data_IF_296027314211
#
_entry.id   IF_296027314211
#
_cell.length_a   1.000
_cell.length_b   1.000
_cell.length_c   1.000
_cell.angle_alpha   90.00
_cell.angle_beta   90.00
_cell.angle_gamma   90.00
#
_symmetry.space_group_name_H-M   'P 1'
#
loop_
_entity.id
_entity.type
_entity.pdbx_description
1 polymer ?
#
# COMPACT_ATOMS: atom_id res chain seq x y z
N UNK A 1 43.67 24.26 5.90
CA UNK A 1 44.76 24.80 4.78
C UNK A 1 44.53 23.96 3.39
N UNK A 2 43.74 24.27 2.64
CA UNK A 2 43.12 23.25 1.21
C UNK A 2 45.06 23.43 0.95
N UNK A 3 45.32 22.51 0.79
CA UNK A 3 47.18 21.65 -0.15
C UNK A 3 46.07 22.44 -1.64
N UNK A 4 46.75 23.13 -2.41
CA UNK A 4 46.44 23.09 -3.84
C UNK A 4 47.25 21.95 -4.31
N UNK A 5 46.60 21.27 -4.95
CA UNK A 5 47.07 20.42 -5.90
C UNK A 5 46.80 20.70 -6.56
N UNK A 6 47.64 21.11 -7.40
CA UNK A 6 47.57 21.45 -9.17
C UNK A 6 47.17 20.03 -9.71
N UNK A 7 46.20 19.76 -9.66
CA UNK A 7 45.74 18.66 -11.07
C UNK A 7 46.12 18.37 -12.12
N UNK A 8 46.78 17.58 -12.94
CA UNK A 8 46.99 17.82 -13.96
C UNK A 8 45.57 17.71 -14.45
N UNK A 9 45.99 18.43 -15.96
CA UNK A 9 45.17 19.16 -16.99
C UNK A 9 44.74 18.09 -18.09
N UNK A 10 45.75 17.21 -17.95
CA UNK A 10 46.52 16.60 -19.01
C UNK A 10 45.66 15.54 -19.65
N UNK A 11 44.91 14.93 -20.50
CA UNK A 11 44.50 14.14 -21.14
C UNK A 11 45.52 12.85 -20.72
N UNK A 12 45.60 11.65 -20.32
CA UNK A 12 46.77 10.48 -20.80
C UNK A 12 46.89 10.51 -22.52
N UNK A 13 48.46 11.14 -22.66
CA UNK A 13 48.60 11.86 -23.72
C UNK A 13 48.94 10.38 -24.47
N UNK A 14 48.44 9.96 -25.75
CA UNK A 14 48.29 8.74 -27.15
C UNK A 14 50.04 9.03 -27.14
N UNK A 15 50.71 8.61 -26.95
CA UNK A 15 52.22 7.72 -26.89
C UNK A 15 52.43 7.59 -28.54
N UNK A 16 53.21 8.53 -29.45
CA UNK A 16 53.34 8.01 -30.71
C UNK A 16 54.55 7.83 -31.07
N UNK A 17 55.14 7.05 -31.75
CA UNK A 17 56.78 6.61 -32.19
C UNK A 17 57.24 8.00 -33.26
N UNK A 18 58.27 8.24 -32.56
CA UNK A 18 58.69 9.29 -33.46
C UNK A 18 59.16 9.43 -35.21
N UNK A 19 59.62 7.18 -35.14
CA UNK A 19 60.40 7.45 -36.40
C UNK A 19 58.86 6.60 -37.64
N UNK A 20 57.98 5.78 -36.83
CA UNK A 20 57.15 5.32 -38.09
C UNK A 20 55.66 6.08 -37.64
N UNK A 21 55.58 6.93 -36.59
CA UNK A 21 54.57 7.92 -36.68
C UNK A 21 53.40 7.20 -36.17
N UNK A 22 53.29 6.21 -35.77
CA UNK A 22 52.28 5.29 -35.71
C UNK A 22 52.21 5.44 -33.80
N UNK A 23 50.70 4.84 -33.45
CA UNK A 23 50.54 5.17 -32.35
C UNK A 23 51.05 4.10 -31.26
N UNK A 24 51.83 4.04 -30.18
CA UNK A 24 52.53 2.80 -29.19
C UNK A 24 51.47 2.44 -28.75
N UNK A 25 50.96 1.24 -28.29
CA UNK A 25 50.14 0.55 -27.51
C UNK A 25 50.92 0.18 -26.81
N UNK A 26 50.69 0.10 -25.54
CA UNK A 26 51.86 -0.92 -24.22
C UNK A 26 52.90 -0.39 -23.83
N UNK A 27 54.17 -0.99 -24.22
CA UNK A 27 55.32 -0.40 -23.38
C UNK A 27 55.99 0.82 -24.52
N UNK A 28 56.24 1.63 -24.51
CA UNK A 28 56.67 2.81 -24.86
C UNK A 28 58.36 2.68 -24.46
N UNK A 29 59.55 3.23 -25.52
CA UNK A 29 60.90 3.01 -25.11
C UNK A 29 61.68 4.64 -25.11
N UNK A 30 61.81 5.33 -24.22
CA UNK A 30 62.05 6.64 -24.27
C UNK A 30 63.63 6.72 -24.32
N UNK A 31 64.22 7.43 -25.32
CA UNK A 31 65.47 7.81 -25.35
C UNK A 31 66.12 8.41 -24.25
N UNK A 32 67.19 8.37 -23.38
CA UNK A 32 67.51 9.40 -22.11
C UNK A 32 68.09 10.05 -22.92
N UNK A 33 69.03 10.55 -23.36
CA UNK A 33 70.25 11.55 -23.87
C UNK A 33 69.13 12.72 -24.97
N UNK A 34 68.27 12.36 -25.89
CA UNK A 34 67.57 12.64 -27.02
C UNK A 34 66.07 13.33 -26.39
N UNK A 35 65.71 14.81 -26.64
CA UNK A 35 64.37 15.30 -26.25
C UNK A 35 63.60 14.66 -26.87
N UNK A 36 62.40 13.94 -26.15
CA UNK A 36 60.98 13.70 -26.69
C UNK A 36 61.00 12.67 -28.15
N UNK A 37 62.21 11.84 -27.53
CA UNK A 37 62.31 10.75 -28.76
C UNK A 37 62.24 9.63 -27.91
N UNK A 38 60.88 9.02 -28.87
CA UNK A 38 59.91 8.02 -28.51
C UNK A 38 59.86 6.77 -29.39
N UNK A 39 59.92 5.79 -29.33
CA UNK A 39 60.36 4.53 -30.19
C UNK A 39 59.10 3.63 -30.02
N UNK A 40 58.65 2.65 -30.54
CA UNK A 40 57.56 1.20 -30.14
C UNK A 40 59.06 0.44 -30.52
N UNK A 41 58.36 -0.73 -29.78
CA UNK A 41 59.23 -2.11 -29.83
C UNK A 41 59.88 -2.83 -31.30
N UNK A 42 58.81 -2.09 -31.93
CA UNK A 42 59.55 -2.69 -33.41
C UNK A 42 60.45 -1.90 -33.81
N UNK A 43 60.50 -0.31 -34.08
CA UNK A 43 61.70 0.14 -34.67
C UNK A 43 62.43 0.55 -33.56
N UNK A 44 62.36 0.04 -32.51
CA UNK A 44 64.08 -0.24 -31.65
C UNK A 44 64.51 -1.45 -31.63
N UNK A 45 63.64 -2.83 -32.17
CA UNK A 45 64.49 -3.91 -32.61
C UNK A 45 64.76 -3.76 -34.02
N UNK A 46 64.49 -3.09 -34.85
CA UNK A 46 65.23 -2.77 -35.73
C UNK A 46 66.15 -1.90 -35.78
N UNK A 47 66.80 -1.58 -34.62
CA UNK A 47 67.90 -1.10 -34.70
C UNK A 47 67.50 0.52 -35.41
N UNK A 48 66.30 1.40 -34.96
CA UNK A 48 65.81 2.88 -36.17
C UNK A 48 67.07 3.71 -35.60
N UNK A 49 67.73 4.75 -36.38
CA UNK A 49 68.12 5.60 -36.17
C UNK A 49 68.39 6.95 -36.91
N UNK A 50 67.20 7.83 -36.30
CA UNK A 50 67.22 9.31 -37.31
C UNK A 50 67.32 10.29 -36.17
N UNK A 51 67.98 11.52 -36.85
CA UNK A 51 68.85 13.08 -36.80
C UNK A 51 70.21 12.23 -35.68
N UNK A 52 69.63 13.39 -34.28
CA UNK A 52 70.36 13.12 -33.50
C UNK A 52 70.86 11.66 -32.65
N UNK A 53 69.63 10.84 -32.80
CA UNK A 53 69.50 9.74 -32.05
C UNK A 53 70.43 8.47 -32.93
N UNK A 54 70.31 7.82 -31.93
CA UNK A 54 71.74 6.52 -32.17
C UNK A 54 71.19 5.26 -31.20
N UNK A 55 71.22 4.12 -32.16
CA UNK A 55 70.50 2.97 -31.49
C UNK A 55 71.43 2.53 -30.41
N UNK A 56 72.45 3.03 -29.52
CA UNK A 56 73.68 2.70 -28.38
C UNK A 56 72.73 3.78 -27.46
N UNK A 57 72.26 5.04 -27.37
CA UNK A 57 71.50 5.51 -26.72
C UNK A 57 71.13 5.00 -25.22
N UNK A 58 71.29 5.35 -24.00
CA UNK A 58 70.65 4.57 -22.98
C UNK A 58 68.79 5.15 -22.68
N UNK A 59 68.27 3.99 -23.03
CA UNK A 59 66.95 3.98 -22.68
C UNK A 59 66.81 3.79 -21.82
N UNK A 60 64.73 4.26 -21.36
CA UNK A 60 64.17 3.53 -20.65
C UNK A 60 62.41 3.42 -20.97
N UNK A 61 62.40 2.20 -20.41
CA UNK A 61 60.88 1.40 -20.84
C UNK A 61 60.03 2.23 -19.78
N UNK A 62 58.58 2.91 -20.60
CA UNK A 62 57.79 3.54 -19.89
C UNK A 62 56.05 2.72 -20.44
N UNK A 63 55.79 2.13 -19.26
CA UNK A 63 54.43 1.08 -19.75
C UNK A 63 53.44 2.55 -19.89
N UNK A 64 52.39 2.23 -20.76
CA UNK A 64 51.40 3.16 -21.44
C UNK A 64 50.09 2.82 -20.70
N UNK A 65 50.41 1.94 -19.27
CA UNK A 65 49.30 1.91 -18.22
C UNK A 65 48.50 0.55 -18.58
N UNK A 66 49.03 -0.53 -19.17
CA UNK A 66 48.97 -1.88 -19.32
C UNK A 66 48.77 -2.98 -18.17
N UNK A 67 49.96 -2.38 -17.66
CA UNK A 67 49.84 -3.30 -16.05
C UNK A 67 48.94 -3.15 -15.27
N UNK A 68 48.25 -4.39 -14.86
CA UNK A 68 46.91 -4.25 -13.50
C UNK A 68 47.76 -4.01 -12.44
N UNK A 69 47.73 -2.65 -11.99
CA UNK A 69 48.46 -2.43 -10.49
C UNK A 69 47.69 -3.35 -9.21
N UNK A 70 46.73 -4.17 -9.59
CA UNK A 70 45.96 -4.72 -8.70
C UNK A 70 45.59 -6.15 -9.18
N UNK A 71 45.93 -7.28 -7.97
CA UNK A 71 45.90 -8.82 -8.91
C UNK A 71 44.04 -8.90 -8.16
N UNK A 72 43.13 -8.30 -8.76
CA UNK A 72 41.53 -8.37 -8.13
C UNK A 72 40.94 -9.25 -9.86
N UNK A 73 39.77 -10.09 -9.14
CA UNK A 73 39.31 -11.04 -9.82
C UNK A 73 38.63 -10.19 -11.08
N UNK A 74 38.50 -8.90 -11.32
CA UNK A 74 38.00 -8.15 -12.51
C UNK A 74 39.54 -7.52 -13.11
N UNK A 75 39.95 -8.01 -13.94
CA UNK A 75 40.76 -7.69 -14.67
C UNK A 75 40.67 -5.73 -15.54
N UNK A 76 40.29 -4.87 -14.11
CA UNK A 76 40.41 -3.15 -14.74
C UNK A 76 42.02 -2.88 -14.71
N UNK A 77 42.72 -2.24 -16.07
CA UNK A 77 43.62 -2.21 -16.06
C UNK A 77 43.60 -0.94 -15.63
N UNK A 78 45.16 -0.78 -15.64
CA UNK A 78 45.72 1.07 -14.27
C UNK A 78 45.38 2.36 -15.55
N UNK A 79 45.50 1.83 -16.76
CA UNK A 79 44.58 2.82 -18.02
C UNK A 79 43.21 3.18 -17.70
N UNK A 80 41.95 2.45 -17.64
CA UNK A 80 40.67 1.76 -17.39
C UNK A 80 40.16 2.60 -16.21
N UNK A 81 41.23 2.89 -14.62
CA UNK A 81 40.87 3.32 -13.78
C UNK A 81 41.34 4.84 -13.95
N UNK A 82 42.19 5.25 -14.53
CA UNK A 82 43.17 6.72 -14.92
C UNK A 82 41.82 7.31 -15.92
N UNK A 83 41.32 6.69 -17.00
CA UNK A 83 40.22 7.39 -17.75
C UNK A 83 38.95 7.69 -16.89
N UNK A 84 38.57 6.65 -16.02
CA UNK A 84 37.61 6.48 -14.78
C UNK A 84 37.42 7.86 -14.16
N UNK A 85 38.22 7.68 -13.27
CA UNK A 85 38.97 9.22 -12.55
C UNK A 85 38.88 10.74 -13.58
N UNK A 86 39.12 10.68 -14.17
CA UNK A 86 39.33 11.77 -15.45
C UNK A 86 37.86 12.14 -15.67
N UNK A 87 37.44 11.02 -16.45
CA UNK A 87 35.65 11.34 -16.67
C UNK A 87 35.07 11.51 -15.55
N UNK A 88 35.20 10.85 -14.12
CA UNK A 88 34.40 11.41 -12.99
C UNK A 88 34.96 12.73 -13.02
N UNK A 89 36.12 13.15 -13.15
CA UNK A 89 36.49 14.95 -12.35
C UNK A 89 35.43 15.66 -13.60
N UNK A 90 35.61 15.24 -14.77
CA UNK A 90 34.91 16.02 -16.02
C UNK A 90 33.61 16.07 -15.91
N UNK A 91 32.79 15.74 -16.00
CA UNK A 91 31.46 15.04 -15.57
C UNK A 91 30.95 14.85 -14.18
N UNK A 92 31.22 14.94 -12.62
CA UNK A 92 30.92 14.82 -12.33
C UNK A 92 30.40 13.79 -11.76
N UNK A 93 30.76 13.24 -10.60
CA UNK A 93 29.96 12.16 -9.53
C UNK A 93 28.36 11.86 -9.65
N UNK A 94 28.21 10.45 -10.28
CA UNK A 94 26.84 10.68 -10.42
C UNK A 94 26.40 10.19 -11.88
N UNK A 95 27.22 10.95 -12.99
CA UNK A 95 26.92 11.01 -14.11
C UNK A 95 27.19 9.65 -15.02
N UNK A 96 27.00 8.48 -14.86
CA UNK A 96 27.74 7.16 -15.29
C UNK A 96 27.36 6.84 -16.70
N UNK A 97 25.94 7.53 -16.93
CA UNK A 97 25.45 7.69 -18.66
C UNK A 97 26.56 8.16 -19.18
N UNK A 98 27.00 9.82 -18.94
CA UNK A 98 28.20 10.15 -19.85
C UNK A 98 29.52 9.62 -19.93
N UNK A 99 29.66 8.97 -18.51
CA UNK A 99 31.14 8.17 -18.82
C UNK A 99 31.39 6.86 -19.74
N UNK A 100 30.50 6.16 -19.78
CA UNK A 100 30.58 5.29 -20.25
C UNK A 100 31.28 5.14 -21.75
N UNK A 101 30.52 6.25 -22.97
CA UNK A 101 31.43 5.70 -24.23
C UNK A 101 32.95 6.02 -23.49
N UNK A 102 33.68 6.40 -23.08
CA UNK A 102 34.91 6.75 -22.98
C UNK A 102 35.73 4.79 -22.24
N UNK A 103 34.51 4.92 -21.56
CA UNK A 103 35.45 3.31 -20.38
C UNK A 103 34.45 1.84 -21.44
N UNK A 104 35.11 1.73 -22.81
CA UNK A 104 34.26 0.66 -23.51
C UNK A 104 35.51 -0.65 -23.09
N UNK A 105 34.56 -1.77 -22.43
CA UNK A 105 33.83 -2.60 -23.04
C UNK A 105 32.99 -2.55 -21.73
N UNK A 106 32.79 -1.48 -20.48
CA UNK A 106 32.42 -1.87 -19.38
C UNK A 106 30.67 -0.98 -19.57
N UNK A 107 29.82 -1.17 -18.35
CA UNK A 107 28.57 -0.48 -17.64
C UNK A 107 28.50 -0.26 -17.25
N UNK A 108 27.92 1.21 -17.39
CA UNK A 108 27.58 1.91 -16.28
C UNK A 108 27.83 1.78 -14.48
N UNK A 109 26.80 0.48 -14.47
CA UNK A 109 26.74 -0.07 -12.96
C UNK A 109 28.37 -1.07 -12.37
N UNK A 110 29.09 -1.07 -13.82
CA UNK A 110 30.17 -1.89 -13.38
C UNK A 110 31.22 -0.67 -12.95
N UNK A 111 31.12 0.12 -13.69
CA UNK A 111 32.22 1.28 -13.30
C UNK A 111 31.72 2.15 -12.21
N UNK A 112 30.47 2.38 -11.81
CA UNK A 112 29.96 2.85 -10.26
C UNK A 112 30.32 2.06 -9.21
N UNK A 113 30.16 0.58 -9.58
CA UNK A 113 30.63 -0.75 -8.94
C UNK A 113 32.52 -0.58 -8.32
N UNK A 114 32.65 -0.77 -9.14
CA UNK A 114 34.69 -1.01 -9.35
C UNK A 114 35.04 0.57 -8.69
N UNK A 115 34.29 2.01 -9.01
CA UNK A 115 35.08 2.75 -8.44
C UNK A 115 34.61 3.56 -6.83
N UNK A 116 33.45 2.62 -6.21
CA UNK A 116 33.02 2.56 -4.97
C UNK A 116 33.78 1.43 -4.25
N UNK A 117 33.95 0.27 -4.92
CA UNK A 117 34.80 -0.67 -4.41
C UNK A 117 36.39 -0.63 -4.20
N UNK A 118 36.72 0.45 -5.29
CA UNK A 118 38.32 0.92 -4.67
C UNK A 118 38.41 2.21 -4.51
N UNK A 119 38.12 3.00 -4.78
CA UNK A 119 38.30 4.35 -4.00
C UNK A 119 37.53 5.15 -3.06
N UNK A 120 36.44 4.51 -2.73
CA UNK A 120 35.31 4.93 -2.05
C UNK A 120 35.94 3.59 -0.64
N UNK A 121 35.45 2.46 -0.63
CA UNK A 121 35.11 1.75 0.58
C UNK A 121 36.65 0.78 0.80
N UNK A 122 37.14 0.89 -0.59
CA UNK A 122 38.40 0.28 -0.64
C UNK A 122 39.89 1.16 0.30
N UNK A 123 40.58 0.64 0.30
CA UNK A 123 41.95 0.67 0.59
C UNK A 123 42.61 1.88 0.63
N UNK A 124 42.17 2.87 -0.64
CA UNK A 124 42.80 4.28 -1.02
C UNK A 124 41.94 5.20 -0.25
N UNK A 125 40.48 4.73 -0.51
CA UNK A 125 39.56 5.97 0.33
C UNK A 125 39.57 6.00 1.89
N UNK A 126 39.83 4.77 2.21
CA UNK A 126 40.28 4.38 3.97
C UNK A 126 40.98 5.13 4.51
N UNK A 127 42.51 5.02 3.48
CA UNK A 127 43.37 6.14 3.60
C UNK A 127 43.65 7.47 3.10
N UNK A 128 43.21 7.67 2.37
CA UNK A 128 42.76 9.31 1.92
C UNK A 128 41.48 9.49 2.60
N UNK A 129 40.96 9.50 3.17
CA UNK A 129 39.14 10.21 3.32
C UNK A 129 38.80 9.79 5.33
N UNK A 130 39.54 9.48 6.13
CA UNK A 130 39.40 9.06 7.34
C UNK A 130 37.94 10.48 8.10
N UNK A 131 38.45 11.35 7.50
CA UNK A 131 37.80 12.25 8.40
C UNK A 131 36.05 12.31 8.10
N UNK A 132 36.00 11.33 6.71
CA UNK A 132 34.78 11.71 6.06
C UNK A 132 33.87 9.75 6.57
N UNK A 133 34.91 8.99 7.01
CA UNK A 133 34.22 7.75 7.74
C UNK A 133 34.10 7.68 9.28
N UNK A 134 35.10 8.62 9.95
CA UNK A 134 34.60 9.38 11.33
C UNK A 134 33.11 10.32 10.91
N UNK A 135 32.66 10.25 10.59
CA UNK A 135 31.38 11.78 10.31
C UNK A 135 30.73 10.92 9.61
N UNK A 136 30.70 9.73 8.61
CA UNK A 136 29.77 8.60 8.60
C UNK A 136 28.70 8.01 9.62
N UNK A 137 27.30 8.62 9.61
CA UNK A 137 26.85 8.65 10.46
C UNK A 137 26.27 6.88 10.21
N UNK A 138 27.14 5.98 11.25
CA UNK A 138 26.73 5.00 12.00
C UNK A 138 25.29 5.16 12.82
N UNK A 139 24.15 4.85 11.50
CA UNK A 139 22.99 4.82 12.09
C UNK A 139 22.89 3.30 12.39
N UNK A 140 22.98 3.63 13.79
CA UNK A 140 22.27 1.92 15.00
C UNK A 140 21.09 1.75 14.34
N UNK A 141 21.37 0.43 13.80
CA UNK A 141 19.97 -0.52 13.31
C UNK A 141 19.18 -0.56 14.61
N UNK A 142 18.03 0.38 15.09
CA UNK A 142 18.13 0.51 16.09
C UNK A 142 17.09 -1.34 16.25
N UNK A 143 16.48 -1.34 14.95
CA UNK A 143 15.43 -2.80 14.97
C UNK A 143 16.28 -3.94 14.32
N UNK A 144 17.17 -4.64 14.94
CA UNK A 144 17.92 -5.49 15.34
C UNK A 144 17.20 -6.59 15.27
N UNK A 145 16.95 -5.91 16.96
CA UNK A 145 16.37 -7.11 17.61
C UNK A 145 15.01 -6.93 18.02
N UNK A 146 14.13 -5.98 17.05
CA UNK A 146 12.58 -6.05 16.91
C UNK A 146 12.33 -6.65 15.81
N UNK A 147 11.36 -7.57 15.53
CA UNK A 147 11.07 -7.83 14.47
C UNK A 147 10.45 -6.52 13.37
N UNK A 148 10.92 -6.56 12.35
CA UNK A 148 10.17 -5.40 11.73
C UNK A 148 9.09 -5.25 11.61
N UNK A 149 8.63 -3.81 11.93
CA UNK A 149 7.53 -3.14 12.33
C UNK A 149 6.37 -3.89 11.67
N UNK A 150 5.64 -4.64 12.50
CA UNK A 150 4.66 -5.17 11.62
C UNK A 150 3.93 -3.90 10.62
N UNK A 151 4.19 -4.13 9.50
CA UNK A 151 3.91 -3.60 8.31
C UNK A 151 2.89 -2.84 8.32
N UNK A 152 2.00 -1.95 8.53
CA UNK A 152 0.60 -1.66 9.11
C UNK A 152 -0.12 -2.17 8.09
N UNK A 153 0.70 -2.76 7.11
CA UNK A 153 -0.99 -3.94 6.59
C UNK A 153 -1.55 -4.76 8.03
N UNK A 154 -2.18 -3.42 8.43
CA UNK A 154 -3.82 -4.50 9.31
C UNK A 154 -4.04 -5.43 8.79
N UNK A 155 -4.40 -6.71 8.57
CA UNK A 155 -5.15 -8.11 8.10
C UNK A 155 -6.10 -8.06 7.68
N UNK A 156 -6.86 -6.45 7.22
CA UNK A 156 -7.76 -6.39 6.07
C UNK A 156 -7.74 -6.14 4.84
N UNK A 157 -8.91 -6.89 4.03
CA UNK A 157 -8.57 -7.19 2.51
C UNK A 157 -7.99 -6.01 2.37
N UNK A 158 -7.50 -5.69 0.98
CA UNK A 158 -7.43 -4.57 -0.11
C UNK A 158 -8.27 -4.15 -0.09
N UNK A 159 -7.92 -2.72 -0.18
CA UNK A 159 -9.76 -1.93 -1.11
C UNK A 159 -9.99 -2.42 -2.52
N UNK A 160 -11.19 -2.99 -2.85
CA UNK A 160 -11.09 -3.10 -4.56
C UNK A 160 -12.12 -1.51 -5.07
N UNK A 161 -10.69 -1.23 -5.90
CA UNK A 161 -11.35 0.09 -6.45
C UNK A 161 -10.27 -0.46 -7.88
N UNK A 162 -11.20 0.46 -9.39
CA UNK A 162 -10.33 0.52 -10.18
C UNK A 162 -9.20 1.58 -10.37
N UNK A 163 -8.30 1.57 -11.18
CA UNK A 163 -7.19 2.55 -11.12
C UNK A 163 -7.69 3.99 -11.70
N UNK A 164 -8.83 3.94 -12.50
CA UNK A 164 -9.54 5.08 -12.79
C UNK A 164 -10.45 5.98 -11.37
N UNK A 165 -10.98 4.74 -10.44
CA UNK A 165 -11.65 5.28 -9.45
C UNK A 165 -10.83 5.79 -8.67
N UNK A 166 -9.83 5.12 -8.45
CA UNK A 166 -8.46 5.47 -7.23
C UNK A 166 -8.31 6.60 -7.85
N UNK A 167 -7.39 7.49 -8.86
CA UNK A 167 -7.15 8.69 -9.48
C UNK A 167 -8.34 9.49 -9.52
N UNK A 168 -9.74 9.45 -9.24
CA UNK A 168 -10.64 10.60 -9.08
C UNK A 168 -10.55 11.00 -7.55
N UNK A 169 -10.31 10.16 -7.05
CA UNK A 169 -10.30 10.06 -5.53
C UNK A 169 -8.99 10.65 -4.94
N UNK A 170 -7.89 10.54 -5.65
CA UNK A 170 -6.60 10.65 -5.42
C UNK A 170 -5.82 9.47 -4.61
N UNK A 171 -6.33 8.53 -4.73
CA UNK A 171 -6.37 7.17 -3.84
C UNK A 171 -4.78 6.37 -4.06
N UNK A 172 -3.95 6.05 -3.45
CA UNK A 172 -2.45 5.52 -4.05
C UNK A 172 -2.78 3.95 -3.57
N UNK A 173 -3.33 2.80 -4.53
CA UNK A 173 -3.61 1.77 -3.88
C UNK A 173 -2.37 0.94 -2.98
N UNK A 174 -1.17 0.82 -3.79
CA UNK A 174 0.07 0.28 -3.57
C UNK A 174 0.61 0.63 -1.91
N UNK A 175 0.53 2.04 -1.59
CA UNK A 175 0.79 2.72 -0.57
C UNK A 175 -0.58 2.80 0.59
N UNK A 176 -1.59 2.74 -0.07
CA UNK A 176 -2.65 2.27 0.71
C UNK A 176 -3.20 3.85 1.54
N UNK A 177 -2.83 5.01 0.73
CA UNK A 177 -2.88 6.11 0.83
C UNK A 177 -3.69 7.28 -0.27
N UNK A 178 -3.94 8.34 0.78
CA UNK A 178 -4.55 9.50 -0.31
C UNK A 178 -3.31 10.91 -0.40
N UNK A 179 -3.56 11.56 -1.43
CA UNK A 179 -2.70 12.49 -2.40
C UNK A 179 -3.02 13.76 -1.11
N UNK A 180 -3.86 14.02 -0.63
CA UNK A 180 -4.33 14.65 0.12
C UNK A 180 -5.13 14.21 1.68
N UNK A 181 -4.45 13.92 2.83
CA UNK A 181 -4.87 13.75 4.13
C UNK A 181 -6.02 14.79 5.10
N UNK A 182 -6.46 13.66 5.42
CA UNK A 182 -7.45 14.01 6.44
C UNK A 182 -6.76 15.22 7.42
N UNK A 183 -7.42 16.60 7.41
CA UNK A 183 -7.03 17.85 7.97
C UNK A 183 -5.24 18.28 7.79
N UNK A 184 -5.31 17.92 6.93
CA UNK A 184 -3.79 18.34 6.21
C UNK A 184 -3.39 19.59 6.74
N UNK A 185 -3.83 20.59 6.76
CA UNK A 185 -4.05 22.23 6.71
C UNK A 185 -3.71 22.22 8.89
N UNK A 186 -4.60 21.98 9.07
CA UNK A 186 -4.31 22.00 10.63
C UNK A 186 -2.80 21.31 11.14
N UNK A 187 -2.66 20.05 10.77
CA UNK A 187 -1.59 19.35 11.25
C UNK A 187 -0.33 19.99 10.82
N UNK A 188 -0.27 20.07 9.61
CA UNK A 188 0.77 20.29 9.17
C UNK A 188 1.23 22.31 9.48
N UNK A 189 0.24 23.18 9.74
CA UNK A 189 0.58 24.91 11.10
C UNK A 189 1.19 24.11 11.83
N UNK A 190 0.69 22.82 12.79
CA UNK A 190 1.40 22.87 14.31
C UNK A 190 3.15 22.48 13.80
N UNK A 191 3.53 21.93 12.95
CA UNK A 191 4.76 21.62 12.76
C UNK A 191 5.31 22.39 12.21
N UNK A 192 4.86 23.35 11.41
CA UNK A 192 5.43 25.05 10.76
C UNK A 192 6.08 25.82 11.96
N UNK A 193 5.47 25.33 13.18
CA UNK A 193 5.44 26.47 14.36
C UNK A 193 6.70 26.39 14.92
N UNK A 194 7.21 25.03 14.48
CA UNK A 194 8.36 24.59 15.22
C UNK A 194 10.16 24.83 15.03
N UNK A 195 10.44 26.09 15.63
CA UNK A 195 11.79 26.50 15.27
C UNK A 195 12.90 25.61 16.05
N UNK A 196 13.58 24.69 15.47
CA UNK A 196 14.59 23.84 16.22
C UNK A 196 16.18 24.46 15.98
N UNK A 197 16.23 25.63 16.64
CA UNK A 197 17.30 26.52 16.96
C UNK A 197 17.91 25.57 17.73
N UNK A 198 19.13 24.96 17.36
CA UNK A 198 20.22 24.35 18.40
C UNK A 198 20.95 25.32 18.65
N UNK A 199 21.19 25.57 19.95
CA UNK A 199 22.26 26.68 20.19
C UNK A 199 21.81 28.10 21.20
N UNK A 200 20.72 27.75 22.27
CA UNK A 200 20.68 28.59 23.48
C UNK A 200 20.75 27.71 24.32
N UNK A 201 22.17 28.14 25.19
CA UNK A 201 22.15 27.19 26.66
C UNK A 201 21.24 27.30 27.63
N UNK A 202 20.09 27.66 27.52
CA UNK A 202 18.94 27.21 28.41
C UNK A 202 17.79 27.87 27.33
N UNK A 203 17.30 26.44 26.46
CA UNK A 203 15.82 26.11 26.24
C UNK A 203 15.49 25.64 27.87
N UNK A 204 14.78 26.50 28.14
CA UNK A 204 13.69 26.82 29.30
C UNK A 204 12.99 25.17 28.92
N UNK A 205 12.82 24.67 30.39
CA UNK A 205 12.04 23.24 30.62
C UNK A 205 10.82 23.41 29.86
N UNK A 206 10.33 24.66 30.24
CA UNK A 206 8.71 25.20 29.65
C UNK A 206 8.88 25.21 28.28
N UNK A 207 9.84 25.67 27.39
CA UNK A 207 10.21 25.77 25.73
C UNK A 207 9.68 24.31 25.35
N UNK A 208 10.69 23.24 25.79
CA UNK A 208 10.73 21.92 25.30
C UNK A 208 9.57 21.59 25.75
N UNK A 209 8.72 21.51 26.95
CA UNK A 209 7.18 20.69 27.25
C UNK A 209 6.42 21.52 26.25
N UNK A 210 6.42 22.68 25.68
CA UNK A 210 5.71 23.25 24.79
C UNK A 210 5.80 22.60 23.32
N UNK A 211 7.30 22.64 23.34
CA UNK A 211 7.61 21.82 21.91
C UNK A 211 6.68 20.53 22.14
N UNK A 212 6.88 20.02 22.74
CA UNK A 212 6.77 17.97 23.13
C UNK A 212 5.47 18.25 23.13
N UNK A 213 4.77 19.30 23.89
CA UNK A 213 3.19 19.11 23.50
C UNK A 213 2.25 19.37 22.33
N UNK A 214 3.04 19.99 21.36
CA UNK A 214 2.82 20.29 19.99
C UNK A 214 2.92 19.27 19.10
N UNK A 215 4.09 18.34 19.30
CA UNK A 215 4.50 17.22 18.68
C UNK A 215 3.31 16.33 19.13
N UNK A 216 2.98 15.97 20.50
CA UNK A 216 2.02 15.40 20.93
C UNK A 216 0.67 15.73 20.33
N UNK A 217 -0.02 16.60 20.06
CA UNK A 217 -1.13 17.48 19.07
C UNK A 217 -0.84 16.75 17.72
N UNK A 218 0.09 16.95 17.03
CA UNK A 218 0.23 16.46 15.76
C UNK A 218 0.51 14.96 16.03
N UNK A 219 0.63 13.92 17.08
CA UNK A 219 1.05 12.78 16.80
C UNK A 219 -0.82 12.00 17.05
N UNK A 220 -1.71 12.95 17.89
CA UNK A 220 -3.38 12.40 17.95
C UNK A 220 -3.13 12.27 16.17
N UNK A 221 -3.32 13.77 16.10
CA UNK A 221 -3.49 13.74 14.42
C UNK A 221 -2.86 12.97 13.46
N UNK A 222 -2.15 12.18 13.48
CA UNK A 222 -1.53 11.06 12.93
C UNK A 222 -2.75 9.64 13.62
N UNK A 223 -2.84 9.67 14.66
CA UNK A 223 -3.74 8.33 15.06
C UNK A 223 -4.66 8.44 14.31
N UNK A 224 -5.34 9.69 14.27
CA UNK A 224 -6.87 9.66 13.99
C UNK A 224 -6.92 9.56 12.31
N UNK A 225 -5.92 10.06 11.18
CA UNK A 225 -5.81 9.97 10.14
C UNK A 225 -5.46 8.04 10.25
N UNK A 226 -4.57 7.28 10.54
CA UNK A 226 -4.50 5.91 10.91
C UNK A 226 -6.11 5.11 10.98
N UNK A 227 -6.72 5.50 12.40
CA UNK A 227 -8.12 5.04 11.67
C UNK A 227 -8.45 5.52 11.13
N UNK A 228 -9.01 6.10 10.00
CA UNK A 228 -10.12 6.64 9.30
C UNK A 228 -9.49 6.10 8.25
N UNK A 229 -8.23 5.76 7.83
CA UNK A 229 -8.17 4.95 6.92
C UNK A 229 -8.61 3.46 7.24
N UNK A 230 -7.82 2.95 8.36
CA UNK A 230 -8.19 1.15 8.60
C UNK A 230 -10.03 1.58 8.50
N UNK A 231 -10.76 2.22 8.86
CA UNK A 231 -12.33 2.40 9.07
C UNK A 231 -12.67 2.28 7.70
N UNK A 232 -11.83 2.98 6.75
CA UNK A 232 -12.24 2.99 5.02
C UNK A 232 -12.07 1.86 4.19
N UNK A 233 -10.72 1.19 4.99
CA UNK A 233 -10.48 0.02 4.35
C UNK A 233 -11.44 -1.28 4.75
N UNK A 234 -11.76 -0.87 6.02
CA UNK A 234 -12.80 -2.44 6.29
C UNK A 234 -13.74 -2.37 6.10
N UNK A 235 -14.47 -1.43 5.90
CA UNK A 235 -16.18 -1.17 5.42
C UNK A 235 -16.01 -0.77 3.67
N UNK A 236 -14.59 -1.02 3.32
CA UNK A 236 -14.36 -1.20 1.89
C UNK A 236 -15.40 0.38 0.94
N UNK A 237 -15.02 1.28 1.71
CA UNK A 237 -16.08 2.74 1.94
C UNK A 237 -15.73 3.14 0.50
N UNK A 238 -14.45 3.28 -0.24
CA UNK A 238 -14.49 3.68 -1.68
C UNK A 238 -15.73 2.77 -2.59
N UNK A 239 -15.28 1.64 -2.42
CA UNK A 239 -16.02 0.65 -3.21
C UNK A 239 -17.66 1.43 -3.02
N UNK A 240 -17.70 1.29 -2.19
CA UNK A 240 -19.40 1.72 -1.64
C UNK A 240 -19.89 2.94 -2.25
N UNK A 241 -18.94 3.77 -2.32
CA UNK A 241 -19.32 5.07 -2.36
C UNK A 241 -19.37 5.27 -4.15
N UNK A 242 -19.06 4.45 -4.67
CA UNK A 242 -18.77 4.53 -6.17
C UNK A 242 -19.67 3.61 -6.68
N UNK A 243 -20.10 2.45 -5.99
CA UNK A 243 -21.40 1.87 -6.25
C UNK A 243 -22.94 2.82 -5.77
N UNK A 244 -23.00 3.17 -4.74
CA UNK A 244 -23.97 3.94 -3.88
C UNK A 244 -23.99 5.16 -5.40
N UNK A 245 -23.28 5.82 -6.03
CA UNK A 245 -23.54 7.06 -7.51
C UNK A 245 -24.25 5.95 -8.67
N UNK A 246 -24.26 4.79 -8.58
CA UNK A 246 -24.13 3.84 -9.77
C UNK A 246 -25.65 3.59 -9.42
N UNK A 247 -25.73 3.74 -8.21
CA UNK A 247 -27.27 2.58 -7.81
C UNK A 247 -28.40 4.36 -7.66
N UNK A 248 -27.74 5.29 -7.66
CA UNK A 248 -28.63 6.54 -7.21
C UNK A 248 -29.52 7.02 -7.88
N UNK A 249 -29.08 6.35 -9.36
CA UNK A 249 -29.86 6.68 -10.86
C UNK A 249 -31.26 5.60 -10.85
N UNK A 250 -31.11 4.52 -9.75
CA UNK A 250 -31.86 3.24 -9.62
C UNK A 250 -32.49 3.02 -8.39
N UNK A 251 -33.80 3.78 -8.19
CA UNK A 251 -34.81 3.32 -7.67
C UNK A 251 -34.22 3.44 -6.06
N UNK A 252 -36.07 3.83 -5.27
CA UNK A 252 -36.78 3.64 -3.64
C UNK A 252 -35.65 2.95 -2.96
N UNK A 253 -35.54 4.12 -1.96
CA UNK A 253 -35.76 3.73 -0.61
C UNK A 253 -35.84 2.59 0.09
N UNK A 254 -35.14 1.50 0.63
CA UNK A 254 -35.33 0.01 1.28
C UNK A 254 -35.67 0.29 2.09
N UNK A 255 -36.45 -0.25 3.26
CA UNK A 255 -36.51 0.17 4.82
C UNK A 255 -35.32 -0.40 5.71
N UNK A 256 -34.18 -1.80 5.15
CA UNK A 256 -33.17 -1.60 5.39
C UNK A 256 -32.03 -0.47 5.74
N UNK A 257 -31.94 0.14 4.63
CA UNK A 257 -31.22 1.38 4.86
C UNK A 257 -31.53 2.24 5.94
N UNK A 258 -32.98 2.79 5.92
CA UNK A 258 -32.69 3.23 7.88
C UNK A 258 -32.38 2.44 8.77
N UNK A 259 -32.48 1.41 8.90
CA UNK A 259 -31.91 0.60 9.91
C UNK A 259 -30.45 0.53 10.40
N UNK A 260 -29.65 0.64 8.66
CA UNK A 260 -28.23 0.62 8.59
C UNK A 260 -27.65 2.00 9.16
N UNK A 261 -28.65 3.17 8.70
CA UNK A 261 -27.85 4.38 8.94
C UNK A 261 -28.75 4.74 10.44
N UNK A 262 -29.67 4.26 11.35
CA UNK A 262 -29.58 4.44 12.59
C UNK A 262 -28.08 3.82 13.61
N UNK A 263 -27.79 2.49 13.06
CA UNK A 263 -26.91 2.35 13.76
C UNK A 263 -25.13 2.65 13.33
N UNK A 264 -25.23 3.37 11.73
CA UNK A 264 -24.09 4.03 11.58
C UNK A 264 -22.97 4.23 12.22
N UNK A 265 -23.37 4.72 13.93
CA UNK A 265 -22.18 5.18 14.85
C UNK A 265 -21.27 3.93 15.27
N UNK A 266 -21.82 2.54 15.28
CA UNK A 266 -20.88 1.91 16.03
C UNK A 266 -19.62 1.39 14.88
N UNK A 267 -20.25 1.69 13.72
CA UNK A 267 -18.86 1.54 12.43
C UNK A 267 -17.27 1.81 13.26
N UNK A 268 -17.33 2.92 14.25
CA UNK A 268 -16.32 3.44 14.78
C UNK A 268 -15.52 2.63 15.77
N UNK A 269 -16.39 1.46 15.98
CA UNK A 269 -16.09 0.61 17.31
C UNK A 269 -15.72 -0.38 16.99
N UNK A 270 -16.63 -0.79 15.58
CA UNK A 270 -16.37 -1.99 15.36
C UNK A 270 -16.30 -2.53 13.62
N UNK A 271 -15.17 -3.83 13.87
CA UNK A 271 -14.78 -4.20 12.82
C UNK A 271 -16.50 -4.32 11.48
N UNK A 272 -15.96 -3.82 10.08
CA UNK A 272 -16.56 -4.20 9.14
C UNK A 272 -18.36 -5.66 9.58
N UNK A 273 -17.05 -6.68 9.66
CA UNK A 273 -17.51 -8.27 9.88
C UNK A 273 -18.47 -8.44 10.73
N UNK A 274 -18.21 -7.68 12.19
CA UNK A 274 -18.54 -7.68 13.28
C UNK A 274 -20.26 -6.90 13.12
N UNK A 275 -19.89 -5.80 12.99
CA UNK A 275 -20.93 -4.76 12.78
C UNK A 275 -22.02 -5.51 11.59
N UNK A 276 -21.59 -6.25 10.60
CA UNK A 276 -22.60 -6.94 9.48
C UNK A 276 -23.31 -7.50 10.50
N UNK A 277 -22.78 -8.43 11.19
CA UNK A 277 -23.19 -9.50 12.17
C UNK A 277 -24.31 -8.83 13.40
N UNK A 278 -23.78 -8.26 14.03
CA UNK A 278 -24.62 -7.36 14.75
C UNK A 278 -26.02 -6.68 14.21
N UNK A 279 -26.03 -6.20 13.16
CA UNK A 279 -27.40 -5.82 12.30
C UNK A 279 -27.71 -6.91 11.83
N UNK A 280 -27.82 -8.11 11.24
CA UNK A 280 -28.37 -9.29 11.04
C UNK A 280 -28.99 -9.71 12.24
N UNK A 281 -28.30 -9.79 13.78
CA UNK A 281 -29.11 -10.59 14.63
C UNK A 281 -30.08 -9.69 15.28
N UNK A 282 -29.32 -8.32 15.39
CA UNK A 282 -30.86 -7.42 15.63
C UNK A 282 -32.25 -7.47 14.83
N UNK A 283 -31.84 -7.49 13.36
CA UNK A 283 -32.92 -7.78 12.48
C UNK A 283 -33.70 -8.83 12.78
N UNK A 284 -33.17 -10.33 12.92
CA UNK A 284 -33.38 -11.20 12.94
C UNK A 284 -34.14 -11.75 14.84
N UNK A 285 -33.34 -10.77 15.43
CA UNK A 285 -34.16 -10.90 16.81
C UNK A 285 -35.96 -10.25 16.76
N UNK A 286 -35.55 -9.22 16.14
CA UNK A 286 -37.04 -8.11 15.88
C UNK A 286 -38.47 -9.28 15.26
N UNK A 287 -37.40 -9.92 14.09
CA UNK A 287 -38.40 -10.97 13.05
C UNK A 287 -38.92 -11.63 14.18
N UNK A 288 -38.03 -12.43 15.42
CA UNK A 288 -38.30 -13.22 16.48
C UNK A 288 -39.35 -12.83 17.17
N UNK A 289 -39.30 -11.53 17.57
CA UNK A 289 -40.27 -10.57 18.80
C UNK A 289 -41.46 -10.81 18.15
N UNK A 290 -41.47 -10.35 16.74
CA UNK A 290 -43.00 -10.54 15.71
C UNK A 290 -43.70 -11.25 15.81
N UNK A 291 -42.66 -12.52 15.46
CA UNK A 291 -43.01 -14.11 15.18
C UNK A 291 -43.95 -14.78 16.71
N UNK A 292 -43.46 -14.28 17.75
CA UNK A 292 -43.39 -14.71 19.23
C UNK A 292 -44.66 -13.89 19.37
N UNK A 293 -44.77 -12.66 19.11
CA UNK A 293 -46.59 -11.91 19.32
C UNK A 293 -47.21 -12.41 18.84
N UNK A 294 -47.37 -13.06 17.17
CA UNK A 294 -48.09 -13.53 16.41
C UNK A 294 -48.06 -14.74 17.19
N UNK A 295 -47.80 -15.49 17.48
CA UNK A 295 -48.15 -17.19 18.48
C UNK A 295 -48.63 -16.37 19.36
N UNK A 296 -48.58 -15.94 20.31
CA UNK A 296 -49.30 -15.25 21.55
C UNK A 296 -50.42 -15.38 21.03
N UNK A 297 -50.57 -14.07 19.56
CA UNK A 297 -52.39 -13.75 19.42
C UNK A 297 -52.94 -15.01 18.90
N UNK A 298 -52.45 -16.06 18.17
CA UNK A 298 -52.81 -17.06 17.70
C UNK A 298 -53.49 -18.19 19.03
N UNK A 299 -52.04 -18.18 19.78
CA UNK A 299 -53.07 -19.13 21.31
C UNK A 299 -54.03 -18.50 21.62
N UNK A 300 -54.10 -16.86 22.41
CA UNK A 300 -54.89 -16.20 22.99
C UNK A 300 -56.58 -16.70 21.65
N UNK A 301 -56.32 -17.18 20.72
CA UNK A 301 -57.58 -17.26 19.75
C UNK A 301 -58.04 -19.05 19.93
N UNK A 302 -57.47 -19.63 20.46
CA UNK A 302 -57.02 -21.36 20.72
C UNK A 302 -56.55 -21.81 19.61
N UNK A 303 -55.94 -21.24 18.69
CA UNK A 303 -55.58 -22.11 17.76
C UNK A 303 -54.07 -22.78 18.79
N UNK A 304 -54.18 -24.00 18.60
CA UNK A 304 -52.91 -25.11 18.86
C UNK A 304 -51.69 -25.72 18.10
N UNK A 305 -52.59 -25.89 17.08
CA UNK A 305 -51.56 -26.37 15.82
C UNK A 305 -51.26 -25.43 14.80
N UNK A 306 -49.92 -25.59 14.15
CA UNK A 306 -49.79 -24.90 13.07
C UNK A 306 -50.52 -24.97 11.87
N UNK A 307 -50.89 -25.87 11.59
CA UNK A 307 -51.38 -26.11 10.59
C UNK A 307 -52.99 -25.43 10.37
N UNK A 308 -53.14 -25.03 11.55
CA UNK A 308 -54.80 -24.22 11.77
C UNK A 308 -54.51 -22.50 11.21
N UNK A 309 -52.80 -22.20 11.61
CA UNK A 309 -52.49 -21.10 11.14
C UNK A 309 -53.57 -20.26 10.04
N UNK A 310 -53.23 -20.98 8.71
CA UNK A 310 -53.18 -20.27 6.97
C UNK A 310 -55.23 -20.29 6.91
N UNK A 311 -55.61 -21.48 7.17
CA UNK A 311 -56.81 -20.82 8.16
C UNK A 311 -57.58 -20.07 8.50
N UNK A 312 -56.52 -19.65 9.54
CA UNK A 312 -57.17 -19.10 10.49
C UNK A 312 -56.87 -17.30 10.32
N UNK A 313 -55.60 -17.50 9.43
CA UNK A 313 -55.15 -15.99 8.46
C UNK A 313 -56.29 -15.71 7.48
N UNK A 314 -56.75 -16.95 6.65
CA UNK A 314 -57.71 -16.66 5.11
C UNK A 314 -59.23 -16.23 6.25
N UNK A 315 -59.43 -16.36 7.22
CA UNK A 315 -60.49 -16.48 7.55
C UNK A 315 -60.79 -14.76 8.41
N UNK A 316 -59.77 -14.25 8.72
CA UNK A 316 -59.10 -13.31 9.81
C UNK A 316 -59.36 -12.27 8.11
N UNK A 317 -58.47 -12.19 7.11
CA UNK A 317 -58.36 -11.77 5.90
C UNK A 317 -59.85 -11.53 5.68
N UNK A 318 -60.88 -12.48 5.22
CA UNK A 318 -62.00 -11.89 4.88
C UNK A 318 -62.57 -11.71 5.36
N UNK A 319 -62.98 -11.89 6.85
CA UNK A 319 -63.71 -10.72 7.69
C UNK A 319 -63.05 -9.14 7.80
N UNK A 320 -61.94 -8.92 7.22
CA UNK A 320 -61.49 -7.21 7.35
C UNK A 320 -61.44 -7.14 5.34
N UNK A 321 -61.66 -8.04 4.89
CA UNK A 321 -62.00 -7.86 3.31
C UNK A 321 -63.54 -6.60 3.77
N UNK A 322 -64.06 -7.48 4.18
CA UNK A 322 -65.18 -6.42 4.49
C UNK A 322 -65.60 -5.39 5.22
N UNK A 323 -64.16 -4.71 5.84
CA UNK A 323 -63.77 -3.26 6.44
C UNK A 323 -62.99 -2.89 5.60
N UNK A 324 -62.81 -1.75 4.67
CA UNK A 324 -62.12 -1.33 3.54
C UNK A 324 -60.38 -0.81 4.12
N UNK A 325 -59.50 -1.07 3.72
CA UNK A 325 -58.14 -0.24 3.61
C UNK A 325 -57.22 -0.87 4.60
N UNK A 326 -55.92 -0.88 3.90
CA UNK A 326 -54.80 -1.03 4.19
C UNK A 326 -53.77 -0.67 5.54
N UNK A 327 -53.10 -2.03 5.60
CA UNK A 327 -51.87 -2.02 6.36
C UNK A 327 -51.25 -3.70 6.27
N UNK A 328 -49.84 -3.56 5.94
CA UNK A 328 -49.39 -4.79 6.14
C UNK A 328 -49.13 -5.70 5.40
N UNK A 329 -48.07 -5.28 4.18
CA UNK A 329 -46.97 -6.12 3.56
C UNK A 329 -45.67 -6.04 3.62
N UNK A 330 -45.34 -6.78 4.47
CA UNK A 330 -43.84 -6.26 5.30
C UNK A 330 -43.49 -8.02 5.67
N UNK A 331 -42.91 -8.25 4.84
CA UNK A 331 -41.94 -9.85 5.64
C UNK A 331 -42.79 -10.97 5.21
N UNK A 332 -43.28 -11.20 3.41
CA UNK A 332 -43.71 -12.23 2.84
C UNK A 332 -42.69 -12.43 2.06
N UNK A 333 -42.07 -12.11 1.35
CA UNK A 333 -41.12 -11.90 0.38
C UNK A 333 -39.53 -12.71 0.49
N UNK A 334 -39.32 -13.36 1.89
CA UNK A 334 -37.87 -13.71 2.03
C UNK A 334 -37.66 -15.19 1.94
N UNK A 335 -38.75 -16.21 1.80
CA UNK A 335 -39.21 -17.36 1.86
C UNK A 335 -39.54 -17.60 0.07
N UNK A 336 -39.65 -16.64 -0.45
CA UNK A 336 -40.00 -17.34 -2.07
C UNK A 336 -38.73 -17.53 -2.82
N UNK A 337 -37.66 -17.41 -2.63
CA UNK A 337 -36.54 -17.19 -3.42
C UNK A 337 -35.52 -18.32 -3.58
N UNK A 338 -35.91 -19.72 -2.47
CA UNK A 338 -34.73 -20.94 -2.92
C UNK A 338 -35.25 -21.52 -3.36
N UNK A 339 -36.79 -22.17 -4.13
CA UNK A 339 -36.92 -23.49 -4.21
C UNK A 339 -37.77 -23.05 -6.22
N UNK A 340 -36.82 -23.02 -6.90
CA UNK A 340 -36.93 -23.41 -8.51
C UNK A 340 -35.48 -23.90 -9.06
N UNK A 341 -35.27 -25.25 -8.88
CA UNK A 341 -34.94 -26.24 -10.19
C UNK A 341 -35.32 -27.47 -9.54
N UNK A 342 -35.92 -28.08 -11.19
CA UNK A 342 -36.28 -29.66 -11.31
C UNK A 342 -37.45 -30.08 -10.47
N UNK A 343 -38.51 -30.40 -10.99
CA UNK A 343 -38.51 -31.25 -12.27
C UNK A 343 -40.01 -31.08 -12.86
N UNK A 344 -40.58 -32.32 -13.98
CA UNK A 344 -41.30 -32.80 -14.89
C UNK A 344 -42.78 -33.07 -14.15
N UNK A 345 -43.98 -32.32 -14.58
CA UNK A 345 -45.63 -32.45 -14.42
C UNK A 345 -45.29 -33.99 -14.33
N UNK A 346 -46.10 -34.48 -13.70
CA UNK A 346 -47.14 -35.28 -13.74
C UNK A 346 -48.61 -35.41 -13.22
N UNK A 347 -49.08 -35.43 -14.00
CA UNK A 347 -50.74 -35.28 -13.86
C UNK A 347 -50.95 -36.56 -13.16
N UNK A 348 -51.85 -36.42 -11.53
CA UNK A 348 -52.49 -37.60 -11.26
C UNK A 348 -53.35 -37.13 -10.66
N UNK A 349 -55.03 -37.16 -11.88
CA UNK A 349 -56.10 -37.19 -10.92
C UNK A 349 -56.23 -38.41 -10.12
N UNK A 350 -56.86 -37.83 -8.98
CA UNK A 350 -57.78 -38.94 -8.40
C UNK A 350 -58.86 -38.25 -7.29
N UNK A 351 -59.57 -38.22 -7.69
CA UNK A 351 -61.05 -37.96 -6.31
C UNK A 351 -61.24 -36.84 -5.31
N UNK A 352 -61.71 -36.31 -5.17
CA UNK A 352 -62.09 -35.84 -3.96
C UNK A 352 -63.13 -36.34 -3.01
N UNK A 353 -62.34 -36.75 -1.91
CA UNK A 353 -63.01 -37.16 -0.46
C UNK A 353 -63.37 -35.96 0.12
N UNK A 354 -64.75 -36.06 -0.25
CA UNK A 354 -65.42 -35.44 0.65
C UNK A 354 -65.04 -35.71 2.28
N UNK A 355 -64.52 -35.07 3.32
CA UNK A 355 -64.23 -35.65 4.92
C UNK A 355 -65.07 -34.39 5.38
N UNK A 356 -65.98 -34.96 6.43
CA UNK A 356 -66.71 -33.75 6.46
C UNK A 356 -66.47 -32.32 7.42
N UNK A 357 -67.39 -31.42 7.70
CA UNK A 357 -66.69 -30.09 7.47
C UNK A 357 -67.78 -30.75 9.31
N UNK A 358 -66.06 -30.38 9.93
CA UNK A 358 -66.37 -30.12 11.40
C UNK A 358 -66.83 -28.84 11.80
N UNK A 359 -68.39 -28.94 12.17
CA UNK A 359 -69.58 -27.83 12.60
C UNK A 359 -68.91 -26.66 13.41
N UNK A 360 -69.08 -26.16 13.24
CA UNK A 360 -69.44 -24.17 13.37
C UNK A 360 -69.69 -24.36 15.19
N UNK A 361 -69.82 -25.42 15.73
CA UNK A 361 -70.56 -25.13 17.13
C UNK A 361 -69.00 -25.81 18.57
N UNK A 362 -68.16 -25.17 17.82
CA UNK A 362 -66.97 -25.44 18.81
C UNK A 362 -66.49 -23.44 18.95
N UNK A 363 -67.02 -22.79 18.00
CA UNK A 363 -66.39 -21.50 18.11
C UNK A 363 -68.15 -21.09 18.84
N UNK A 364 -68.75 -21.62 18.73
CA UNK A 364 -69.99 -20.93 19.50
C UNK A 364 -70.60 -21.18 20.67
N UNK A 365 -70.14 -22.05 21.34
CA UNK A 365 -69.48 -22.30 22.53
C UNK A 365 -68.72 -21.77 23.51
N UNK A 366 -67.50 -21.12 22.85
CA UNK A 366 -67.02 -20.41 23.27
C UNK A 366 -67.26 -18.69 23.83
N UNK A 367 -68.58 -18.56 22.92
CA UNK A 367 -68.85 -17.28 23.10
C UNK A 367 -69.92 -17.16 24.37
N UNK A 368 -70.48 -18.67 23.85
CA UNK A 368 -71.74 -18.72 25.21
C UNK A 368 -71.22 -18.35 26.42
N UNK A 369 -69.62 -19.48 26.78
CA UNK A 369 -69.49 -19.55 27.87
C UNK A 369 -68.30 -17.80 28.42
N UNK A 370 -68.20 -16.85 27.27
CA UNK A 370 -67.60 -15.84 28.21
C UNK A 370 -68.61 -14.29 27.78
N UNK A 371 -69.68 -14.93 27.44
CA UNK A 371 -71.39 -13.71 27.85
C UNK A 371 -71.77 -14.16 29.06
N UNK A 372 -71.57 -15.17 29.31
CA UNK A 372 -72.23 -16.24 31.18
C UNK A 372 -71.37 -15.64 32.30
N UNK A 373 -70.08 -14.82 32.07
CA UNK A 373 -69.48 -14.30 32.76
C UNK A 373 -68.96 -12.90 33.05
N UNK A 374 -69.99 -12.21 32.19
CA UNK A 374 -70.65 -10.57 32.43
C UNK A 374 -71.62 -10.15 33.48
N UNK A 375 -72.37 -11.48 33.45
CA UNK A 375 -73.88 -11.01 34.49
C UNK A 375 -73.88 -12.00 36.13
N UNK A 376 -73.07 -11.65 36.34
CA UNK A 376 -73.64 -11.98 37.94
C UNK A 376 -74.03 -10.84 39.15
N UNK A 377 -74.95 -10.24 39.49
CA UNK A 377 -75.04 -8.63 40.39
C UNK A 377 -75.11 -9.74 41.73
N UNK A 378 -74.23 -8.66 42.60
CA UNK A 378 -74.20 -9.00 43.96
C UNK A 378 -74.84 -7.45 44.63
N UNK A 379 -76.35 -7.96 45.08
CA UNK A 379 -76.97 -7.14 46.02
C UNK A 379 -77.13 -7.84 47.28
N UNK A 380 -77.15 -7.55 48.11
CA UNK A 380 -76.89 -7.74 49.60
C UNK A 380 -76.79 -7.36 50.61
#
# INVERSE_FOLDING_TARGET
MLVGFKMATEQPTKLKCTYCTDDVYGIAIKCVECVDFDLCLQCFSAGAEIGPHKNDHPYKFIDSGTTNINHGKKKWSSREHLELLYQIQCFGFGNWEEILPFIKPRTAEEAHDEYIAKFVDGSLGRALWPAAYEKRAQLPDLYKDDPPPPTHQVNFPPIDVTPEEAALLGYMPNRDDFDQEYDNEEAESLLSSLYLLNNTSEDDELYISLKLAQVDMYIDKLRERSRRKKICRDYQLIKKFFTAQKERLKLTKIPEQEFDEKYRWMCQLQTAKEHDCLLKNLLRQKELQHRLSELIKYRKNGLTKIEELPHFEQELQAKKGASGSSMQHYLTATLKKKKKKRSKRILFNRKKLHLPHRQPWIIARARAAADSRRLSPSSF
#
